data_IF_004603334452
#
_entry.id   IF_004603334452
#
_cell.length_a   1.000
_cell.length_b   1.000
_cell.length_c   1.000
_cell.angle_alpha   90.00
_cell.angle_beta   90.00
_cell.angle_gamma   90.00
#
_symmetry.space_group_name_H-M   'P 1'
#
loop_
_entity.id
_entity.type
_entity.pdbx_description
1 polymer ?
#
# COMPACT_ATOMS: atom_id res chain seq x y z
N UNK A 1 -6.14 -25.15 2.74
CA UNK A 1 -4.64 -24.62 3.56
C UNK A 1 -3.99 -23.41 2.77
N UNK A 2 -3.75 -22.28 3.39
CA UNK A 2 -3.04 -21.42 2.23
C UNK A 2 -1.24 -21.56 2.95
N UNK A 3 -0.69 -21.71 1.18
CA UNK A 3 0.55 -21.57 1.86
C UNK A 3 1.26 -20.34 1.67
N UNK A 4 0.32 -19.15 0.90
CA UNK A 4 0.98 -18.18 0.72
C UNK A 4 0.27 -17.16 1.75
N UNK A 5 1.37 -16.05 1.88
CA UNK A 5 1.22 -15.12 2.49
C UNK A 5 1.75 -13.58 1.98
N UNK A 6 1.51 -12.93 2.64
CA UNK A 6 2.06 -11.53 2.24
C UNK A 6 2.62 -10.66 3.96
N UNK A 7 4.30 -9.99 2.90
CA UNK A 7 5.08 -9.67 3.87
C UNK A 7 5.19 -8.40 4.23
N UNK A 8 5.00 -7.30 5.01
CA UNK A 8 4.86 -5.92 4.81
C UNK A 8 7.22 -5.76 5.06
N UNK A 9 7.43 -5.30 3.39
CA UNK A 9 8.64 -5.53 3.49
C UNK A 9 9.10 -3.62 3.92
N UNK A 10 8.26 -2.86 3.28
CA UNK A 10 8.77 -1.19 3.78
C UNK A 10 7.21 -0.54 3.68
N UNK A 11 7.77 0.47 5.08
CA UNK A 11 6.46 1.85 5.15
C UNK A 11 6.83 2.81 5.14
N UNK A 12 6.41 3.56 4.83
CA UNK A 12 6.98 4.92 4.91
C UNK A 12 5.39 6.00 5.13
N UNK A 13 5.55 6.86 5.75
CA UNK A 13 4.54 7.65 6.43
C UNK A 13 4.70 9.07 6.57
N UNK A 14 3.67 10.11 6.02
CA UNK A 14 4.11 11.16 6.11
C UNK A 14 3.00 11.87 6.93
N UNK A 15 3.30 12.84 7.87
CA UNK A 15 1.81 13.40 8.61
C UNK A 15 2.31 14.98 8.20
N UNK A 16 0.80 15.64 7.87
CA UNK A 16 0.72 16.41 7.10
C UNK A 16 0.08 17.35 8.48
N UNK A 17 -1.21 17.11 8.77
CA UNK A 17 -2.04 17.69 9.64
C UNK A 17 -1.80 17.05 10.77
N UNK A 18 -2.20 17.55 12.04
CA UNK A 18 -2.71 16.87 13.43
C UNK A 18 -3.62 16.38 13.48
N UNK A 19 -3.88 14.53 13.56
CA UNK A 19 -5.19 14.16 13.45
C UNK A 19 -5.51 13.63 15.58
N UNK A 20 -6.31 14.64 15.60
CA UNK A 20 -6.72 14.33 17.01
C UNK A 20 -8.11 13.51 16.96
N UNK A 21 -8.48 13.20 18.48
CA UNK A 21 -9.59 12.72 18.28
C UNK A 21 -10.43 13.38 17.61
N UNK A 22 -11.73 12.63 17.48
CA UNK A 22 -13.04 13.45 16.31
C UNK A 22 -13.76 12.47 16.24
N UNK A 23 -15.14 12.96 16.68
CA UNK A 23 -16.37 12.13 16.56
C UNK A 23 -16.72 11.54 15.07
N UNK A 24 -16.42 12.66 13.77
CA UNK A 24 -16.27 12.24 12.46
C UNK A 24 -15.56 11.41 11.91
N UNK A 25 -15.56 10.42 11.08
CA UNK A 25 -14.42 9.11 10.37
C UNK A 25 -13.68 9.87 9.46
N UNK A 26 -12.70 9.46 9.51
CA UNK A 26 -11.92 9.66 8.57
C UNK A 26 -11.93 8.84 7.00
N UNK A 27 -11.31 9.04 5.56
CA UNK A 27 -11.36 8.36 4.56
C UNK A 27 -9.80 7.83 4.43
N UNK A 28 -9.98 6.50 4.23
CA UNK A 28 -8.42 6.10 3.59
C UNK A 28 -8.45 5.72 2.19
N UNK A 29 -8.11 6.52 1.73
CA UNK A 29 -8.05 6.06 0.00
C UNK A 29 -6.83 5.15 0.14
N UNK A 30 -6.82 3.72 -0.75
CA UNK A 30 -6.49 3.10 -0.69
C UNK A 30 -5.87 2.63 -2.68
N UNK A 31 -4.87 3.02 -2.90
CA UNK A 31 -4.64 2.43 -4.38
C UNK A 31 -2.92 1.62 -4.59
N UNK A 32 -2.65 0.79 -5.60
CA UNK A 32 -1.62 0.61 -6.56
C UNK A 32 -1.04 1.58 -6.39
N UNK A 33 -0.10 1.37 -6.40
CA UNK A 33 1.35 2.66 -7.25
C UNK A 33 2.31 1.51 -7.89
N UNK A 34 2.30 0.08 -8.02
CA UNK A 34 3.39 -0.37 -8.65
C UNK A 34 3.31 -1.39 -8.36
N UNK A 35 3.66 -2.75 -9.37
CA UNK A 35 3.36 -3.84 -9.84
C UNK A 35 4.67 -4.14 -9.99
N UNK A 36 5.44 -5.37 -9.19
CA UNK A 36 6.87 -6.47 -9.42
C UNK A 36 6.82 -7.58 -10.12
N UNK A 37 7.74 -8.39 -9.74
CA UNK A 37 7.26 -9.65 -10.34
C UNK A 37 7.19 -10.24 -9.00
N UNK A 38 7.31 -10.29 -7.61
CA UNK A 38 7.06 -10.63 -6.61
C UNK A 38 6.50 -10.27 -5.37
N UNK A 39 6.62 -8.62 -5.63
CA UNK A 39 5.75 -7.34 -5.04
C UNK A 39 5.35 -6.14 -5.66
N UNK A 40 4.76 -5.27 -4.88
CA UNK A 40 3.39 -4.27 -5.39
C UNK A 40 4.03 -3.31 -4.14
N UNK A 41 3.44 -2.21 -4.43
CA UNK A 41 3.65 -1.07 -3.55
C UNK A 41 2.30 -0.48 -3.40
N UNK A 42 1.53 0.29 -1.79
CA UNK A 42 0.45 0.65 -1.66
C UNK A 42 0.51 2.00 -1.94
N UNK A 43 -0.11 2.68 -2.35
CA UNK A 43 -0.64 3.99 -1.66
C UNK A 43 -2.00 4.41 -0.66
N UNK A 44 -1.58 5.30 -0.02
CA UNK A 44 -2.76 5.38 1.20
C UNK A 44 -2.54 7.08 1.16
N UNK A 45 -4.03 7.57 1.20
CA UNK A 45 -4.14 8.65 1.64
C UNK A 45 -5.46 8.90 3.41
N UNK A 46 -4.62 9.47 4.14
CA UNK A 46 -5.96 9.87 5.15
C UNK A 46 -6.48 11.06 5.05
N UNK A 47 -7.53 11.02 4.93
CA UNK A 47 -8.63 12.64 4.76
C UNK A 47 -9.49 12.49 5.08
N UNK A 48 -10.05 13.83 5.41
CA UNK A 48 -11.22 14.50 5.73
C UNK A 48 -11.68 15.62 4.50
N UNK A 49 -12.66 15.29 3.65
CA UNK A 49 -12.74 16.29 3.02
C UNK A 49 -11.63 16.30 2.09
N UNK A 50 -11.12 17.99 1.83
CA UNK A 50 -9.80 18.30 1.27
C UNK A 50 -8.77 18.46 2.71
N UNK A 51 -8.87 17.81 3.20
CA UNK A 51 -7.98 17.93 4.41
C UNK A 51 -7.22 16.68 4.35
N UNK A 52 -5.89 16.78 4.04
CA UNK A 52 -5.48 15.43 4.42
C UNK A 52 -4.23 15.49 5.08
N UNK A 53 -4.61 14.65 6.50
CA UNK A 53 -4.16 14.33 7.54
C UNK A 53 -2.04 13.43 7.11
N UNK A 54 -2.88 12.72 6.40
CA UNK A 54 -1.53 11.69 6.31
C UNK A 54 -1.14 11.35 4.60
N UNK A 55 -0.34 10.79 4.47
CA UNK A 55 -0.22 9.98 2.88
C UNK A 55 0.99 8.99 3.53
N UNK A 56 0.77 7.77 2.84
CA UNK A 56 1.91 6.77 3.47
C UNK A 56 2.21 5.32 1.60
N UNK A 57 2.97 4.87 1.78
CA UNK A 57 3.33 4.03 0.64
C UNK A 57 4.31 3.11 1.75
N UNK A 58 3.53 1.53 0.94
CA UNK A 58 3.99 0.00 1.58
C UNK A 58 4.66 -0.60 0.49
N UNK A 59 5.77 -1.26 0.76
CA UNK A 59 6.00 -2.18 -0.08
C UNK A 59 5.39 -3.53 0.48
N UNK A 60 4.62 -5.04 -0.18
CA UNK A 60 4.37 -5.87 0.01
C UNK A 60 4.98 -7.05 -0.83
N UNK A 61 5.13 -7.80 -0.07
CA UNK A 61 5.81 -9.05 -1.01
C UNK A 61 5.64 -10.39 -0.46
N UNK A 62 4.63 -11.27 -1.73
CA UNK A 62 4.09 -12.08 -1.74
C UNK A 62 5.08 -13.49 -1.50
N UNK A 63 4.84 -14.19 -0.61
CA UNK A 63 5.80 -14.63 0.69
C UNK A 63 5.11 -16.35 0.28
N UNK A 64 5.96 -17.54 -0.09
CA UNK A 64 5.65 -18.77 0.67
C UNK A 64 6.03 -19.62 1.93
N UNK A 65 4.85 -19.29 2.43
CA UNK A 65 5.10 -19.93 3.80
C UNK A 65 5.83 -21.74 3.77
N UNK A 66 5.95 -22.18 2.77
CA UNK A 66 6.45 -23.66 2.38
C UNK A 66 7.66 -23.59 2.38
N UNK A 67 8.67 -22.64 1.08
CA UNK A 67 9.58 -22.51 0.99
C UNK A 67 10.04 -21.32 1.68
N UNK A 68 9.47 -20.42 2.70
CA UNK A 68 10.01 -19.30 3.28
C UNK A 68 10.99 -18.33 3.19
N UNK A 69 9.94 -17.78 1.33
CA UNK A 69 10.78 -17.03 0.61
C UNK A 69 9.58 -16.16 -0.36
N UNK A 70 10.35 -15.50 -0.76
CA UNK A 70 9.36 -14.36 -2.15
C UNK A 70 8.90 -15.45 -2.80
N UNK A 71 7.98 -15.67 -3.60
CA UNK A 71 7.09 -16.26 -4.74
C UNK A 71 6.86 -14.88 -5.77
N UNK A 72 6.65 -15.47 -6.58
CA UNK A 72 6.43 -14.70 -7.57
C UNK A 72 4.81 -14.40 -7.66
N UNK A 73 4.33 -13.18 -8.20
CA UNK A 73 3.01 -13.11 -8.48
C UNK A 73 1.85 -14.08 -9.41
N UNK A 74 1.11 -14.77 -9.44
CA UNK A 74 0.46 -15.25 -10.27
C UNK A 74 -0.27 -14.22 -11.59
N UNK A 75 -0.35 -14.45 -13.18
CA UNK A 75 -0.92 -13.65 -13.59
C UNK A 75 -2.02 -13.29 -13.30
N UNK A 76 -2.97 -13.97 -13.05
CA UNK A 76 -4.28 -13.11 -12.22
C UNK A 76 -4.02 -12.50 -10.72
N UNK A 77 -2.99 -12.43 -10.29
CA UNK A 77 -2.68 -11.39 -9.19
C UNK A 77 -1.94 -10.25 -9.44
N UNK A 78 -1.40 -10.34 -10.71
CA UNK A 78 -0.95 -9.15 -11.46
C UNK A 78 -1.75 -8.24 -11.88
N UNK A 79 -2.64 -9.48 -12.69
CA UNK A 79 -4.04 -8.35 -13.25
C UNK A 79 -4.72 -7.52 -12.65
N UNK A 80 -5.11 -8.61 -11.41
CA UNK A 80 -5.87 -7.77 -10.25
C UNK A 80 -5.44 -6.41 -9.33
N UNK A 81 -4.12 -6.44 -9.35
CA UNK A 81 -3.33 -5.72 -8.62
C UNK A 81 -3.18 -4.35 -9.84
N UNK A 82 -3.07 -4.92 -10.86
CA UNK A 82 -2.58 -3.97 -12.05
C UNK A 82 -4.19 -3.01 -12.89
N UNK A 83 -5.51 -3.59 -12.46
CA UNK A 83 -6.38 -3.46 -12.76
C UNK A 83 -6.37 -1.44 -11.48
N UNK A 84 -6.26 -1.48 -10.11
CA UNK A 84 -5.85 -0.83 -9.25
C UNK A 84 -5.25 0.06 -9.42
N UNK A 85 -3.94 0.41 -10.54
CA UNK A 85 -2.96 0.99 -10.55
C UNK A 85 -3.61 2.43 -10.47
N UNK A 86 -2.46 3.54 -9.74
CA UNK A 86 -2.82 4.86 -10.20
C UNK A 86 -1.52 5.07 -9.51
N UNK A 87 -1.47 6.43 -9.54
CA UNK A 87 -0.25 7.98 -9.93
C UNK A 87 0.25 7.28 -8.23
N UNK A 88 1.89 7.91 -8.08
CA UNK A 88 2.33 8.17 -6.96
C UNK A 88 2.01 8.83 -5.98
N UNK A 89 2.26 8.41 -4.87
CA UNK A 89 1.77 9.11 -3.52
C UNK A 89 2.94 10.47 -3.33
N UNK A 90 2.17 11.78 -3.69
CA UNK A 90 3.28 12.83 -3.40
C UNK A 90 3.33 12.95 -2.54
N UNK A 91 4.77 12.37 -2.37
CA UNK A 91 5.60 12.30 -0.41
C UNK A 91 6.50 13.92 -0.36
N UNK A 92 6.52 14.62 0.21
CA UNK A 92 7.44 14.96 0.33
C UNK A 92 8.62 14.95 0.45
N UNK A 93 9.52 14.06 0.84
CA UNK A 93 10.57 13.67 1.08
C UNK A 93 11.09 12.84 -0.17
N UNK A 94 9.85 12.69 -0.73
CA UNK A 94 10.38 11.44 -2.31
C UNK A 94 11.89 12.01 -2.86
N UNK A 95 12.27 11.51 -2.99
CA UNK A 95 13.59 12.24 -3.73
C UNK A 95 13.77 10.99 -5.71
#
# INVERSE_FOLDING_TARGET
MLRSGVLLARQEIEFLEQLTYRPEPVLIDMWVTAVGGASWDMGYTIRDGDVVFARAESTLVAFDLATQGARRLTDDERAALSAQLGGPVPMRRRR
#
